data_IF_603067231278
#
_entry.id   IF_603067231278
#
_cell.length_a   1.000
_cell.length_b   1.000
_cell.length_c   1.000
_cell.angle_alpha   90.00
_cell.angle_beta   90.00
_cell.angle_gamma   90.00
#
_symmetry.space_group_name_H-M   'P 1'
#
loop_
_entity.id
_entity.type
_entity.pdbx_description
1 polymer ?
#
# COMPACT_ATOMS: atom_id res chain seq x y z
N UNK A 1 -18.69 -7.70 2.74
CA UNK A 1 -17.76 -6.91 2.30
C UNK A 1 -16.92 -6.96 3.88
N UNK A 2 -16.60 -7.42 4.74
CA UNK A 2 -16.54 -7.22 6.08
C UNK A 2 -14.82 -6.58 6.02
N UNK A 3 -14.11 -6.95 5.67
CA UNK A 3 -12.74 -6.76 5.51
C UNK A 3 -12.42 -7.95 6.43
N UNK A 4 -10.88 -7.83 7.28
CA UNK A 4 -10.63 -8.29 8.06
C UNK A 4 -10.79 -7.87 9.68
N UNK A 5 -10.00 -8.10 10.73
CA UNK A 5 -10.33 -7.63 12.07
C UNK A 5 -9.48 -6.97 12.82
N UNK A 6 -8.52 -7.10 12.14
CA UNK A 6 -6.53 -6.68 12.73
C UNK A 6 -6.39 -5.06 12.76
N UNK A 7 -6.40 -4.15 13.57
CA UNK A 7 -6.24 -2.84 13.40
C UNK A 7 -4.89 -2.60 12.59
N UNK A 8 -4.55 -1.56 11.86
CA UNK A 8 -3.79 -0.76 11.26
C UNK A 8 -2.54 -0.66 12.53
N UNK A 9 -2.92 -0.12 13.69
CA UNK A 9 -1.58 0.11 14.78
C UNK A 9 -1.22 -1.38 14.68
N UNK A 10 -2.26 -2.64 15.21
CA UNK A 10 -1.98 -3.58 15.09
C UNK A 10 -0.85 -4.21 14.32
N UNK A 11 -1.28 -4.24 12.70
CA UNK A 11 -0.38 -4.44 11.79
C UNK A 11 0.67 -3.66 11.47
N UNK A 12 1.25 -2.39 11.84
CA UNK A 12 2.13 -1.39 12.73
C UNK A 12 3.15 -2.11 13.65
N UNK A 13 2.57 -2.54 14.21
CA UNK A 13 3.09 -3.10 15.88
C UNK A 13 3.68 -4.50 15.52
N UNK A 14 3.14 -5.16 14.36
CA UNK A 14 4.37 -6.45 14.28
C UNK A 14 4.86 -6.55 12.69
N UNK A 15 5.13 -5.60 12.61
CA UNK A 15 6.14 -5.29 11.11
C UNK A 15 7.72 -4.45 12.52
N UNK A 16 8.43 -5.74 11.84
CA UNK A 16 10.08 -5.45 12.05
C UNK A 16 10.54 -4.18 11.49
N UNK A 17 10.24 -4.31 10.05
CA UNK A 17 10.48 -3.45 8.91
C UNK A 17 9.62 -3.12 7.65
N UNK A 18 9.30 -2.11 7.61
CA UNK A 18 8.56 -2.09 6.25
C UNK A 18 8.18 -0.26 6.12
N UNK A 19 6.96 -0.14 5.26
CA UNK A 19 6.68 1.14 4.58
C UNK A 19 5.23 0.88 4.95
N UNK A 20 4.57 2.34 5.67
CA UNK A 20 3.45 2.27 5.57
C UNK A 20 2.70 3.20 4.62
N UNK A 21 1.79 2.56 3.19
CA UNK A 21 1.44 3.74 2.26
C UNK A 21 -0.01 3.81 2.75
N UNK A 22 -0.12 5.48 2.88
CA UNK A 22 -1.61 5.63 3.33
C UNK A 22 -2.42 6.60 1.84
N UNK A 23 -1.38 6.85 0.58
CA UNK A 23 -1.64 7.61 -0.60
C UNK A 23 -1.23 7.14 -1.38
N UNK A 24 -1.51 6.96 -2.73
CA UNK A 24 -1.05 6.47 -4.23
C UNK A 24 -1.28 7.86 -5.31
N UNK A 25 -0.38 7.70 -6.31
CA UNK A 25 -0.95 8.58 -7.31
C UNK A 25 -0.23 7.98 -8.48
N UNK A 26 -0.74 8.36 -9.66
CA UNK A 26 -0.56 8.75 -10.65
C UNK A 26 -1.23 6.95 -11.44
N UNK A 27 -1.82 6.35 -11.06
CA UNK A 27 -1.93 5.20 -11.23
C UNK A 27 -1.99 4.48 -13.27
N UNK A 28 -1.22 4.09 -13.00
CA UNK A 28 -2.01 3.36 -14.89
C UNK A 28 -1.67 2.36 -14.75
N UNK A 29 -2.46 1.76 -15.84
CA UNK A 29 -2.65 0.46 -16.26
C UNK A 29 -1.03 0.58 -17.53
N UNK A 30 -0.36 -1.10 -17.17
CA UNK A 30 1.30 -1.13 -18.10
C UNK A 30 0.24 -2.31 -19.25
N UNK A 31 -0.27 -3.40 -18.20
CA UNK A 31 -0.22 -4.77 -18.60
C UNK A 31 -2.02 -5.18 -18.49
N UNK A 32 -3.09 -4.98 -19.32
CA UNK A 32 -4.56 -5.40 -18.66
C UNK A 32 -4.56 -6.91 -18.59
N UNK A 33 -3.53 -7.91 -18.99
CA UNK A 33 -4.02 -9.03 -19.42
C UNK A 33 -3.29 -9.45 -17.84
N UNK A 34 -1.85 -9.21 -17.57
CA UNK A 34 -1.48 -9.40 -16.49
C UNK A 34 -2.10 -8.67 -15.03
N UNK A 35 -2.81 -7.69 -15.23
CA UNK A 35 -2.99 -6.97 -14.09
C UNK A 35 -1.75 -6.12 -13.60
N UNK A 36 -0.99 -5.96 -14.27
CA UNK A 36 0.49 -4.84 -14.12
C UNK A 36 -0.20 -3.60 -14.15
N UNK A 37 0.02 -2.49 -12.67
CA UNK A 37 -0.37 -1.52 -12.85
C UNK A 37 1.51 -0.69 -12.09
N UNK A 38 1.30 0.86 -12.82
CA UNK A 38 2.54 1.58 -12.48
C UNK A 38 1.94 2.80 -12.07
N UNK A 39 2.55 3.06 -10.77
CA UNK A 39 1.99 4.79 -10.06
C UNK A 39 3.14 5.08 -9.13
N UNK A 40 3.00 5.62 -8.63
CA UNK A 40 3.83 6.21 -7.28
C UNK A 40 3.34 7.06 -6.05
N UNK A 41 4.12 6.66 -5.08
CA UNK A 41 3.23 7.18 -3.69
C UNK A 41 3.44 8.75 -3.36
N UNK A 42 2.81 9.19 -2.52
CA UNK A 42 2.68 10.78 -2.94
C UNK A 42 2.29 11.20 -1.01
N UNK A 43 3.29 11.96 -0.71
CA UNK A 43 2.82 12.74 0.43
C UNK A 43 1.91 11.69 1.66
N UNK A 44 2.56 10.69 2.12
CA UNK A 44 1.66 9.39 2.66
C UNK A 44 3.01 8.30 2.64
N UNK A 45 4.12 8.19 2.91
CA UNK A 45 5.26 7.59 3.03
C UNK A 45 5.75 7.13 4.22
N UNK A 46 5.67 6.65 5.21
CA UNK A 46 6.48 6.63 6.29
C UNK A 46 7.15 5.03 6.51
N UNK A 47 8.24 5.47 7.08
CA UNK A 47 9.15 4.00 7.71
C UNK A 47 8.73 3.26 8.63
N UNK A 48 8.22 1.93 9.04
CA UNK A 48 8.18 1.51 10.23
C UNK A 48 9.06 0.48 10.69
N UNK A 49 9.67 0.92 11.75
CA UNK A 49 10.77 0.18 12.41
C UNK A 49 10.61 -0.51 13.47
N UNK A 50 10.88 -1.85 14.08
CA UNK A 50 10.16 -2.30 15.04
C UNK A 50 9.32 -2.03 15.73
N UNK A 51 8.10 -2.15 14.88
CA UNK A 51 6.60 -2.24 15.27
C UNK A 51 6.38 -0.71 15.54
N UNK A 52 6.90 0.64 15.22
CA UNK A 52 6.29 1.38 15.01
C UNK A 52 6.79 2.65 13.84
N UNK A 53 5.89 3.72 13.55
CA UNK A 53 6.63 4.73 12.54
C UNK A 53 7.46 5.59 13.49
N UNK A 54 8.48 5.30 12.09
CA UNK A 54 10.03 5.77 12.73
C UNK A 54 9.88 7.12 11.66
N UNK A 55 9.98 7.71 10.46
CA UNK A 55 10.26 8.44 10.49
C UNK A 55 9.20 8.41 8.97
N UNK A 56 9.09 9.82 7.98
CA UNK A 56 8.40 9.79 6.62
C UNK A 56 9.47 9.34 5.90
N UNK A 57 9.04 9.41 4.51
CA UNK A 57 10.07 8.53 3.75
C UNK A 57 9.78 9.24 2.52
N UNK A 58 11.30 9.08 1.31
CA UNK A 58 10.85 9.92 -0.15
C UNK A 58 9.74 8.67 -0.58
N UNK A 59 9.01 9.65 -1.82
CA UNK A 59 8.11 9.05 -2.76
C UNK A 59 9.15 7.72 -3.34
N UNK A 60 8.07 6.65 -3.84
CA UNK A 60 8.68 5.51 -4.95
C UNK A 60 7.88 5.89 -6.00
N UNK A 61 8.64 5.22 -7.17
CA UNK A 61 7.89 4.58 -8.47
C UNK A 61 7.61 3.09 -7.58
N UNK A 62 6.44 2.42 -8.22
CA UNK A 62 5.91 1.10 -8.17
C UNK A 62 5.42 0.60 -9.44
N UNK A 63 5.95 -0.41 -9.58
CA UNK A 63 5.40 -1.17 -11.15
C UNK A 63 4.79 -2.77 -10.15
N UNK A 64 3.69 -3.15 -9.79
CA UNK A 64 3.33 -4.41 -9.65
C UNK A 64 2.05 -4.65 -10.26
N UNK A 65 2.05 -6.38 -10.08
CA UNK A 65 1.09 -7.19 -10.50
C UNK A 65 0.24 -7.18 -9.75
N UNK A 66 -1.34 -6.81 -9.39
CA UNK A 66 -2.12 -6.48 -8.87
C UNK A 66 -2.95 -7.83 -8.32
N UNK A 67 -2.86 -8.91 -9.00
CA UNK A 67 -2.87 -10.24 -8.23
C UNK A 67 -2.19 -10.56 -7.67
N UNK A 68 -1.05 -11.44 -7.88
CA UNK A 68 0.04 -11.41 -7.17
C UNK A 68 0.41 -10.63 -5.67
N UNK A 69 0.12 -9.29 -6.24
CA UNK A 69 0.06 -8.43 -4.82
C UNK A 69 -1.07 -9.02 -3.77
N UNK A 70 -2.57 -9.32 -4.22
CA UNK A 70 -3.20 -9.47 -3.66
C UNK A 70 -3.41 -11.03 -2.73
N UNK A 71 -2.79 -12.10 -3.74
CA UNK A 71 -2.06 -13.12 -2.78
C UNK A 71 -1.15 -13.60 -1.98
N UNK A 72 -0.44 -12.17 -1.88
CA UNK A 72 0.74 -11.61 -0.38
C UNK A 72 0.26 -10.84 0.33
N UNK A 73 -1.31 -10.74 0.32
CA UNK A 73 -2.16 -10.23 2.01
C UNK A 73 -1.93 -11.12 2.48
N UNK A 74 -1.40 -10.47 3.86
CA UNK A 74 -1.06 -11.41 5.36
C UNK A 74 -2.44 -11.37 5.91
N UNK A 75 -2.47 -9.99 6.19
CA UNK A 75 -3.58 -9.23 7.58
C UNK A 75 -4.42 -7.95 6.47
N UNK A 76 -5.44 -8.32 7.34
CA UNK A 76 -6.40 -6.83 6.57
C UNK A 76 -7.24 -6.42 7.83
N UNK A 77 -7.75 -5.04 7.76
CA UNK A 77 -8.38 -4.33 8.29
C UNK A 77 -9.98 -4.44 8.55
N UNK A 78 -10.69 -3.89 9.29
CA UNK A 78 -12.10 -3.68 9.23
C UNK A 78 -12.38 -2.84 7.85
N UNK A 79 -13.33 -3.40 6.80
CA UNK A 79 -13.12 -2.07 5.90
C UNK A 79 -13.39 -0.68 6.09
N UNK A 80 -13.18 -0.06 5.40
CA UNK A 80 -13.47 1.65 6.05
C UNK A 80 -13.33 2.13 4.82
N UNK A 81 -14.44 3.19 4.53
CA UNK A 81 -14.56 4.41 3.37
C UNK A 81 -13.44 5.25 3.17
N UNK A 82 -13.05 4.78 1.88
CA UNK A 82 -11.82 5.03 1.26
C UNK A 82 -12.10 5.76 -0.01
N UNK A 83 -11.70 7.32 -0.05
CA UNK A 83 -11.69 8.05 -1.00
C UNK A 83 -10.20 8.49 -1.73
N UNK A 84 -9.80 8.10 -2.75
CA UNK A 84 -8.91 8.13 -3.63
C UNK A 84 -8.56 9.50 -4.05
N UNK A 85 -7.70 10.44 -4.46
CA UNK A 85 -7.77 11.31 -5.15
C UNK A 85 -7.90 11.01 -6.88
N UNK A 86 -7.42 9.76 -7.30
CA UNK A 86 -7.77 9.11 -9.07
C UNK A 86 -9.00 8.05 -8.57
N UNK A 87 -9.54 8.26 -7.49
CA UNK A 87 -10.46 6.65 -7.63
C UNK A 87 -11.46 7.17 -7.21
N UNK A 88 -12.59 6.35 -7.55
CA UNK A 88 -14.07 6.25 -7.15
C UNK A 88 -14.05 6.04 -5.64
N UNK A 89 -15.45 6.21 -4.46
CA UNK A 89 -15.28 6.56 -3.42
C UNK A 89 -15.58 4.84 -3.26
N UNK A 90 -15.14 3.94 -2.42
CA UNK A 90 -15.12 2.98 -2.15
C UNK A 90 -14.60 2.62 -0.57
N UNK A 91 -15.56 1.17 -0.15
CA UNK A 91 -15.18 0.67 1.29
C UNK A 91 -14.71 -0.41 0.92
N UNK A 92 -13.31 0.10 1.26
CA UNK A 92 -11.95 -1.18 1.54
C UNK A 92 -11.25 -1.27 2.62
N UNK A 93 -10.50 -2.31 3.24
CA UNK A 93 -10.08 -2.55 4.55
C UNK A 93 -8.02 -1.98 3.89
N UNK A 94 -7.57 -1.78 4.74
CA UNK A 94 -6.46 -1.51 4.63
C UNK A 94 -5.42 -2.87 4.48
N UNK A 95 -4.39 -2.99 3.99
CA UNK A 95 -3.62 -4.86 3.59
C UNK A 95 -2.47 -4.40 4.14
N UNK A 96 -1.90 -5.46 4.70
CA UNK A 96 -0.88 -5.77 4.92
C UNK A 96 0.23 -6.72 4.10
N UNK A 97 0.60 -6.45 3.07
CA UNK A 97 1.10 -6.92 1.99
C UNK A 97 2.77 -7.29 2.55
N UNK A 98 2.98 -8.62 1.76
CA UNK A 98 4.41 -8.85 1.60
C UNK A 98 5.19 -8.84 -0.04
N UNK A 99 6.20 -8.52 -0.23
CA UNK A 99 6.82 -8.92 -1.82
C UNK A 99 6.12 -7.56 -2.36
N UNK A 100 5.94 -6.27 -2.20
CA UNK A 100 5.41 -5.32 -2.95
C UNK A 100 6.52 -4.73 -3.47
N UNK A 101 6.35 -4.55 -5.11
CA UNK A 101 7.60 -4.11 -5.55
C UNK A 101 7.37 -2.50 -6.13
N UNK A 102 8.56 -1.62 -5.51
CA UNK A 102 9.42 -0.24 -5.80
C UNK A 102 10.41 -0.71 -7.04
N UNK A 103 9.98 0.02 -7.54
CA UNK A 103 11.03 -0.01 -8.85
C UNK A 103 12.27 1.48 -8.66
N UNK A 104 12.14 2.38 -8.03
CA UNK A 104 12.58 3.64 -7.93
C UNK A 104 12.43 4.60 -6.95
N UNK A 105 13.18 5.20 -6.34
CA UNK A 105 12.69 6.11 -5.10
C UNK A 105 13.11 7.75 -6.27
N UNK A 106 12.06 8.17 -5.67
CA UNK A 106 12.11 10.26 -6.75
C UNK A 106 13.75 10.82 -6.09
N UNK A 107 13.77 11.36 -7.28
CA UNK A 107 14.65 12.25 -7.24
C UNK A 107 14.85 13.54 -6.42
N UNK A 108 13.25 14.01 -6.11
CA UNK A 108 13.52 15.37 -6.02
C UNK A 108 12.25 15.31 -4.54
#
# INVERSE_FOLDING_TARGET
>A
FAGGTTSVETMIATTDCGILLTRLWYIREVDPYEKILTGMTRDGSFLVENGKISTGIRNFRFNQNILEMLSHVGQMSPAVRAAGEESFEMVVPALKVRDFHFTEVTKF
#
